data_IF_258398202496
#
_entry.id   IF_258398202496
#
_cell.length_a   1.000
_cell.length_b   1.000
_cell.length_c   1.000
_cell.angle_alpha   90.00
_cell.angle_beta   90.00
_cell.angle_gamma   90.00
#
_symmetry.space_group_name_H-M   'P 1'
#
loop_
_entity.id
_entity.type
_entity.pdbx_description
1 polymer ?
#
# COMPACT_ATOMS: atom_id res chain seq x y z
N UNK A 1 -12.04 11.89 -2.13
CA UNK A 1 -11.44 11.58 -2.95
C UNK A 1 -11.79 10.05 -3.66
N UNK A 2 -12.62 8.92 -2.95
CA UNK A 2 -13.02 7.66 -3.22
C UNK A 2 -11.79 6.95 -3.99
N UNK A 3 -10.16 7.18 -3.44
CA UNK A 3 -9.47 6.52 -4.02
C UNK A 3 -9.54 4.90 -3.62
N UNK A 4 -9.06 3.50 -3.93
CA UNK A 4 -9.37 2.43 -3.75
C UNK A 4 -8.18 2.04 -3.04
N UNK A 5 -6.97 2.78 -2.99
CA UNK A 5 -5.74 2.08 -2.83
C UNK A 5 -4.92 3.72 -2.05
N UNK A 6 -4.53 3.88 -0.74
CA UNK A 6 -3.71 4.59 -0.03
C UNK A 6 -2.37 4.48 0.20
N UNK A 7 -1.51 4.98 -0.65
CA UNK A 7 0.23 4.80 0.03
C UNK A 7 0.48 5.72 0.53
N UNK A 8 1.30 5.46 1.88
CA UNK A 8 2.21 6.09 2.36
C UNK A 8 3.71 6.34 2.41
N UNK A 9 3.92 7.63 2.38
CA UNK A 9 5.42 7.72 2.66
C UNK A 9 5.71 8.54 3.74
N UNK A 10 6.87 8.18 4.40
CA UNK A 10 7.51 8.75 5.79
C UNK A 10 8.75 8.20 5.83
N UNK A 11 9.66 8.95 6.77
CA UNK A 11 10.80 8.84 6.76
C UNK A 11 11.24 7.19 6.88
N UNK A 12 10.17 6.71 8.13
CA UNK A 12 10.62 5.02 8.76
C UNK A 12 10.74 4.33 7.35
N UNK A 13 9.66 4.47 6.24
CA UNK A 13 9.42 3.89 5.06
C UNK A 13 10.36 3.67 4.09
N UNK A 14 10.93 5.13 3.92
CA UNK A 14 12.55 5.18 2.74
C UNK A 14 13.37 4.51 3.64
N UNK A 15 13.39 4.50 4.98
CA UNK A 15 14.73 3.60 5.75
C UNK A 15 14.88 2.13 5.27
N UNK A 16 13.52 1.69 5.28
CA UNK A 16 12.92 0.33 5.38
C UNK A 16 12.33 -0.25 3.95
N UNK A 17 12.70 0.78 2.91
CA UNK A 17 12.63 0.43 1.53
C UNK A 17 11.36 -0.09 0.77
N UNK A 18 10.45 0.74 1.63
CA UNK A 18 8.65 0.03 2.09
C UNK A 18 7.98 0.99 2.00
N UNK A 19 6.63 0.44 2.25
CA UNK A 19 5.49 1.68 2.13
C UNK A 19 4.56 0.95 2.93
N UNK A 20 3.58 2.33 3.37
CA UNK A 20 2.58 1.44 4.16
C UNK A 20 1.35 1.50 3.26
N UNK A 21 0.83 0.73 2.83
CA UNK A 21 -0.67 0.60 1.86
C UNK A 21 -1.76 0.08 2.58
N UNK A 22 -2.55 0.83 2.38
CA UNK A 22 -4.11 0.95 2.97
C UNK A 22 -5.42 0.76 1.77
N UNK A 23 -6.21 -0.77 1.57
CA UNK A 23 -7.09 -0.91 0.41
C UNK A 23 -8.27 0.20 1.23
N UNK A 24 -9.39 0.73 0.59
CA UNK A 24 -10.08 1.49 1.28
C UNK A 24 -11.43 0.48 1.89
N UNK A 25 -11.72 -0.69 1.88
CA UNK A 25 -12.55 -1.19 2.35
C UNK A 25 -11.87 -1.96 3.26
N UNK A 26 -10.25 -1.97 3.35
CA UNK A 26 -9.95 -3.02 4.74
C UNK A 26 -9.38 -1.61 6.10
N UNK A 27 -9.68 -2.52 7.32
CA UNK A 27 -9.22 -1.63 8.61
C UNK A 27 -7.89 -1.29 8.87
N UNK A 28 -7.28 -2.11 8.70
CA UNK A 28 -5.70 -2.31 8.51
C UNK A 28 -4.87 -1.67 7.17
N UNK A 29 -3.28 -1.43 7.96
CA UNK A 29 -2.45 -0.96 6.90
C UNK A 29 -1.48 -2.17 6.59
N UNK A 30 -1.05 -2.64 5.38
CA UNK A 30 0.22 -3.38 5.81
C UNK A 30 1.74 -2.73 5.21
N UNK A 31 2.66 -3.53 5.39
CA UNK A 31 3.93 -2.76 5.12
C UNK A 31 4.47 -3.60 3.76
N UNK A 32 4.81 -3.28 2.46
CA UNK A 32 4.88 -3.42 1.65
C UNK A 32 6.45 -3.35 0.75
N UNK A 33 7.36 -4.41 0.78
CA UNK A 33 8.40 -3.72 -0.23
C UNK A 33 8.43 -2.95 -0.96
N UNK A 34 9.53 -2.05 -1.64
CA UNK A 34 9.43 -1.02 -2.76
C UNK A 34 9.43 -2.28 -3.71
N UNK A 35 9.69 -3.36 -3.92
CA UNK A 35 10.11 -3.88 -5.34
C UNK A 35 8.44 -4.59 -5.57
N UNK A 36 7.45 -4.97 -4.15
CA UNK A 36 6.66 -5.50 -4.56
C UNK A 36 4.93 -4.67 -4.48
N UNK A 37 5.33 -3.32 -4.57
CA UNK A 37 4.23 -2.33 -4.41
C UNK A 37 3.51 -2.59 -5.83
N UNK A 38 3.53 -2.45 -7.15
CA UNK A 38 2.88 -2.21 -7.77
C UNK A 38 1.97 -3.92 -8.35
N UNK A 39 2.22 -4.62 -7.73
CA UNK A 39 2.24 -6.03 -7.77
C UNK A 39 0.70 -6.09 -6.64
N UNK A 40 1.19 -5.94 -5.90
CA UNK A 40 0.19 -5.99 -3.94
C UNK A 40 -1.07 -4.65 -4.26
N UNK A 41 -0.53 -3.63 -5.72
CA UNK A 41 -1.69 -2.85 -5.74
C UNK A 41 -2.62 -3.38 -6.54
N UNK A 42 -2.07 -4.05 -7.69
CA UNK A 42 -2.67 -4.97 -8.69
C UNK A 42 -3.81 -5.71 -7.77
N UNK A 43 -3.43 -6.53 -7.07
CA UNK A 43 -3.68 -7.60 -5.89
C UNK A 43 -5.33 -6.87 -5.27
N UNK A 44 -4.66 -6.02 -4.92
CA UNK A 44 -5.65 -5.33 -3.84
C UNK A 44 -6.83 -4.85 -5.10
N UNK A 45 -6.72 -4.21 -6.04
CA UNK A 45 -7.64 -3.69 -6.87
C UNK A 45 -8.51 -5.07 -7.86
N UNK A 46 -8.05 -5.99 -8.08
CA UNK A 46 -8.89 -7.13 -8.14
C UNK A 46 -9.87 -8.08 -7.03
N UNK A 47 -9.48 -7.40 -5.97
CA UNK A 47 -10.19 -7.96 -4.65
C UNK A 47 -11.55 -6.89 -4.35
N UNK A 48 -11.48 -5.99 -5.03
CA UNK A 48 -12.52 -5.01 -4.51
C UNK A 48 -13.54 -4.40 -5.86
#
# INVERSE_FOLDING_TARGET
>A
LGLPVRVTVSRRTVESDAFELKARWEADRQMVPAAALEETIAEILARG
#
